data_IF_567512689727
#
_entry.id   IF_567512689727
#
_cell.length_a   1.000
_cell.length_b   1.000
_cell.length_c   1.000
_cell.angle_alpha   90.00
_cell.angle_beta   90.00
_cell.angle_gamma   90.00
#
_symmetry.space_group_name_H-M   'P 1'
#
loop_
_entity.id
_entity.type
_entity.pdbx_description
1 polymer ?
#
# COMPACT_ATOMS: atom_id res chain seq x y z
N UNK A 1 -25.91 -28.16 -60.25
CA UNK A 1 -24.77 -28.92 -59.21
C UNK A 1 -23.58 -28.04 -58.89
N UNK A 2 -24.44 -26.64 -58.90
CA UNK A 2 -23.59 -25.61 -59.88
C UNK A 2 -23.41 -24.24 -58.95
N UNK A 3 -24.04 -24.05 -57.87
CA UNK A 3 -24.17 -23.27 -56.61
C UNK A 3 -23.07 -23.41 -55.25
N UNK A 4 -22.93 -24.43 -54.88
CA UNK A 4 -22.12 -24.88 -53.94
C UNK A 4 -20.44 -24.85 -53.93
N UNK A 5 -20.37 -24.79 -56.01
CA UNK A 5 -19.16 -24.52 -56.50
C UNK A 5 -18.17 -23.25 -56.24
N UNK A 6 -19.62 -22.05 -56.36
CA UNK A 6 -19.45 -21.01 -56.08
C UNK A 6 -18.81 -20.63 -55.01
N UNK A 7 -19.76 -20.85 -53.86
CA UNK A 7 -19.90 -20.95 -52.49
C UNK A 7 -18.48 -20.93 -51.81
N UNK A 8 -17.98 -21.56 -52.00
CA UNK A 8 -16.22 -22.17 -51.25
C UNK A 8 -15.38 -21.44 -52.09
N UNK A 9 -15.90 -20.68 -53.49
CA UNK A 9 -14.21 -19.79 -53.84
C UNK A 9 -14.53 -18.58 -53.38
N UNK A 10 -15.48 -17.87 -52.45
CA UNK A 10 -15.05 -16.66 -52.07
C UNK A 10 -15.18 -16.52 -50.65
N UNK A 11 -14.56 -17.57 -49.77
CA UNK A 11 -13.83 -17.44 -48.40
C UNK A 11 -12.75 -17.67 -48.19
N UNK A 12 -12.00 -16.23 -48.28
CA UNK A 12 -10.47 -16.68 -47.60
C UNK A 12 -10.71 -16.01 -46.18
N UNK A 13 -10.05 -16.25 -45.51
CA UNK A 13 -10.05 -15.89 -43.77
C UNK A 13 -9.18 -14.95 -43.99
N UNK A 14 -9.36 -13.55 -42.99
CA UNK A 14 -8.79 -12.59 -42.76
C UNK A 14 -7.65 -13.01 -41.87
N UNK A 15 -6.50 -11.96 -42.60
CA UNK A 15 -5.31 -12.58 -41.50
C UNK A 15 -5.14 -12.36 -40.12
N UNK A 16 -4.74 -13.24 -39.31
CA UNK A 16 -4.97 -13.47 -37.95
C UNK A 16 -4.65 -11.37 -37.08
N UNK A 17 -5.28 -10.91 -36.55
CA UNK A 17 -5.48 -9.60 -36.03
C UNK A 17 -4.06 -9.58 -35.05
N UNK A 18 -3.08 -9.06 -35.98
CA UNK A 18 -2.39 -8.97 -34.35
C UNK A 18 -3.05 -8.26 -32.98
N UNK A 19 -2.56 -9.01 -31.77
CA UNK A 19 -3.04 -8.26 -30.47
C UNK A 19 -2.04 -7.07 -30.61
N UNK A 20 -2.66 -6.08 -31.20
CA UNK A 20 -1.92 -4.91 -30.90
C UNK A 20 -2.58 -4.59 -28.63
N UNK A 21 -0.86 -5.04 -28.22
CA UNK A 21 -1.00 -5.07 -26.60
C UNK A 21 -0.70 -3.47 -27.01
N UNK A 22 -1.85 -2.67 -26.50
CA UNK A 22 -2.39 -1.67 -26.17
C UNK A 22 -1.63 -1.76 -24.80
N UNK A 23 -0.81 -1.81 -24.35
CA UNK A 23 -0.50 -1.63 -22.45
C UNK A 23 -1.21 -0.13 -22.37
N UNK A 24 -3.02 -0.47 -22.04
CA UNK A 24 -3.37 0.68 -21.11
C UNK A 24 -3.00 0.59 -19.65
N UNK A 25 -2.16 1.75 -20.64
CA UNK A 25 -1.05 1.78 -18.46
C UNK A 25 -1.92 1.49 -17.68
N UNK A 26 -1.93 1.61 -16.19
CA UNK A 26 -3.01 1.13 -15.21
C UNK A 26 -3.29 2.84 -14.58
N UNK A 27 -2.68 3.62 -15.04
CA UNK A 27 -2.82 4.95 -14.92
C UNK A 27 -4.07 5.78 -15.23
N UNK A 28 -4.54 5.04 -16.18
CA UNK A 28 -5.38 5.79 -16.96
C UNK A 28 -6.62 5.39 -16.53
N UNK A 29 -7.21 5.01 -15.41
CA UNK A 29 -8.44 4.56 -14.83
C UNK A 29 -8.56 5.12 -13.51
N UNK A 30 -7.51 6.15 -12.73
CA UNK A 30 -6.95 6.36 -11.86
C UNK A 30 -7.31 7.98 -12.11
N UNK A 31 -6.80 8.73 -12.93
CA UNK A 31 -7.12 9.59 -13.40
C UNK A 31 -8.63 10.10 -14.08
N UNK A 32 -9.07 9.24 -14.71
CA UNK A 32 -11.00 9.37 -14.84
C UNK A 32 -11.95 8.98 -13.13
N UNK A 33 -11.36 8.32 -12.11
CA UNK A 33 -11.82 8.50 -10.83
C UNK A 33 -11.41 9.93 -10.21
N UNK A 34 -10.35 10.34 -10.49
CA UNK A 34 -9.82 11.58 -9.98
C UNK A 34 -10.82 12.61 -10.03
N UNK A 35 -10.77 12.56 -11.59
CA UNK A 35 -11.52 14.13 -12.39
C UNK A 35 -13.40 14.09 -11.94
N UNK A 36 -13.78 12.80 -11.51
CA UNK A 36 -15.23 12.79 -11.26
C UNK A 36 -15.34 12.76 -9.89
N UNK A 37 -14.41 13.14 -9.29
CA UNK A 37 -14.18 13.09 -7.33
C UNK A 37 -14.44 14.84 -7.42
N UNK A 38 -13.59 15.55 -7.90
CA UNK A 38 -12.79 16.68 -8.02
C UNK A 38 -14.00 17.29 -8.92
N UNK A 39 -15.04 17.03 -9.65
CA UNK A 39 -15.55 18.17 -10.02
C UNK A 39 -17.58 17.77 -9.27
N UNK A 40 -17.43 16.79 -8.08
CA UNK A 40 -17.86 16.64 -7.10
C UNK A 40 -18.11 17.40 -5.91
N UNK A 41 -16.99 17.78 -5.70
CA UNK A 41 -16.16 18.72 -4.08
C UNK A 41 -16.08 20.43 -4.04
N UNK A 42 -16.78 20.92 -5.56
CA UNK A 42 -17.19 22.18 -5.56
C UNK A 42 -18.11 22.64 -5.05
N UNK A 43 -18.57 22.68 -4.24
CA UNK A 43 -19.52 23.79 -3.35
C UNK A 43 -19.34 24.41 -2.32
N UNK A 44 -19.77 25.97 -2.89
CA UNK A 44 -19.12 27.33 -1.76
C UNK A 44 -19.02 27.23 -0.55
N UNK A 45 -18.51 27.34 0.38
CA UNK A 45 -18.37 26.73 2.17
C UNK A 45 -19.69 28.56 2.23
N UNK A 46 -20.67 27.17 3.00
CA UNK A 46 -21.59 28.00 3.72
C UNK A 46 -21.05 27.59 4.87
N UNK A 47 -20.87 28.57 5.64
CA UNK A 47 -20.42 28.32 7.32
C UNK A 47 -20.94 27.57 8.04
N UNK A 48 -20.34 26.30 8.74
CA UNK A 48 -20.77 26.00 10.31
C UNK A 48 -19.79 24.81 10.60
N UNK A 49 -19.60 24.93 11.68
CA UNK A 49 -18.82 24.27 12.38
C UNK A 49 -17.22 23.06 12.33
N UNK A 50 -16.04 23.61 12.99
CA UNK A 50 -14.68 23.23 13.18
C UNK A 50 -15.27 21.68 13.24
N UNK A 51 -14.19 20.51 12.64
CA UNK A 51 -14.72 19.44 12.72
C UNK A 51 -13.67 19.09 14.27
N UNK A 52 -14.56 19.54 15.48
CA UNK A 52 -13.91 18.63 16.74
C UNK A 52 -15.43 17.55 16.74
N UNK A 53 -14.33 15.98 16.66
CA UNK A 53 -15.06 15.23 17.49
C UNK A 53 -16.75 14.63 17.58
N UNK A 54 -17.19 15.12 16.18
CA UNK A 54 -18.66 14.92 16.17
C UNK A 54 -18.85 13.56 15.52
N UNK A 55 -19.20 12.60 16.19
CA UNK A 55 -20.19 12.01 16.12
C UNK A 55 -20.07 10.46 15.70
N UNK A 56 -19.28 9.63 16.35
CA UNK A 56 -19.05 8.08 16.75
C UNK A 56 -20.43 8.05 16.41
N UNK A 57 -21.45 7.92 16.23
CA UNK A 57 -22.89 7.38 16.10
C UNK A 57 -22.76 5.77 15.83
N UNK A 58 -21.79 4.97 15.97
CA UNK A 58 -21.57 3.62 15.63
C UNK A 58 -21.99 3.00 16.76
N UNK A 59 -22.79 2.02 17.33
CA UNK A 59 -22.85 1.27 18.05
C UNK A 59 -21.77 -0.06 18.34
N UNK A 60 -21.33 -0.43 19.10
CA UNK A 60 -19.75 -0.88 18.95
C UNK A 60 -19.55 -1.82 17.78
N UNK A 61 -19.02 -1.38 17.12
CA UNK A 61 -18.20 -1.72 15.58
C UNK A 61 -17.83 -3.23 15.57
N UNK A 62 -18.37 -3.94 14.96
CA UNK A 62 -17.93 -5.49 15.46
C UNK A 62 -16.38 -5.84 15.33
N UNK A 63 -15.54 -5.27 15.19
CA UNK A 63 -14.51 -5.04 14.86
C UNK A 63 -13.68 -5.22 16.43
N UNK A 64 -14.48 -4.07 17.26
CA UNK A 64 -14.05 -3.36 18.54
C UNK A 64 -14.56 -5.56 19.66
N UNK A 65 -15.57 -5.75 19.52
CA UNK A 65 -15.76 -7.23 20.16
C UNK A 65 -14.82 -8.39 19.89
N UNK A 66 -14.70 -8.83 18.11
CA UNK A 66 -13.38 -9.59 17.87
C UNK A 66 -12.07 -9.24 18.74
N UNK A 67 -12.06 -7.93 18.49
CA UNK A 67 -9.99 -7.58 19.40
C UNK A 67 -10.66 -7.93 20.83
N UNK A 68 -11.49 -7.16 21.69
CA UNK A 68 -11.75 -7.67 22.81
C UNK A 68 -12.08 -9.35 23.20
N UNK A 69 -12.49 -9.92 22.67
CA UNK A 69 -12.56 -11.23 22.65
C UNK A 69 -11.26 -12.17 22.03
N UNK A 70 -10.54 -11.99 20.93
CA UNK A 70 -9.35 -12.55 20.68
C UNK A 70 -8.43 -11.89 21.99
N UNK A 71 -8.42 -10.91 22.28
CA UNK A 71 -7.59 -10.75 23.79
C UNK A 71 -7.80 -11.51 24.70
N UNK A 72 -8.81 -11.67 25.29
CA UNK A 72 -9.21 -12.17 26.18
C UNK A 72 -8.90 -14.17 25.76
N UNK A 73 -8.61 -14.88 24.42
CA UNK A 73 -8.11 -15.98 24.08
C UNK A 73 -7.35 -16.18 24.19
N UNK A 74 -6.43 -15.09 23.36
CA UNK A 74 -5.27 -15.21 23.33
C UNK A 74 -4.22 -15.19 24.78
N UNK A 75 -5.13 -13.98 25.96
CA UNK A 75 -4.26 -14.37 27.19
C UNK A 75 -4.37 -15.83 28.30
N UNK A 76 -5.70 -15.99 27.84
CA UNK A 76 -6.05 -17.63 27.98
C UNK A 76 -5.22 -19.43 27.21
N UNK A 77 -5.25 -18.62 26.15
CA UNK A 77 -4.23 -19.45 25.73
C UNK A 77 -3.01 -20.05 26.10
N UNK A 78 -2.19 -18.47 26.00
CA UNK A 78 -0.84 -17.91 26.21
C UNK A 78 -0.49 -18.61 27.83
N UNK A 79 -1.17 -18.43 28.94
CA UNK A 79 -1.60 -18.80 29.99
C UNK A 79 -1.23 -20.74 29.87
N UNK A 80 -2.57 -20.98 29.46
CA UNK A 80 -2.26 -22.28 29.13
C UNK A 80 -1.27 -23.02 28.53
N UNK A 81 -0.57 -22.63 27.38
CA UNK A 81 0.64 -22.80 26.72
C UNK A 81 1.71 -23.14 27.83
N UNK A 82 1.94 -21.89 28.33
CA UNK A 82 3.19 -21.51 29.25
C UNK A 82 3.10 -22.51 30.41
N UNK A 83 1.85 -23.03 31.02
CA UNK A 83 1.39 -23.85 32.21
C UNK A 83 2.34 -25.57 31.38
N UNK A 84 1.81 -25.88 30.15
CA UNK A 84 1.72 -26.82 29.53
C UNK A 84 3.57 -27.01 29.73
N UNK A 85 4.02 -25.64 28.73
CA UNK A 85 5.72 -26.19 28.30
C UNK A 85 6.17 -25.95 30.29
N UNK A 86 6.12 -25.57 31.34
CA UNK A 86 7.22 -25.62 32.08
C UNK A 86 6.37 -26.30 32.95
N UNK A 87 5.55 -27.12 33.13
CA UNK A 87 4.79 -28.03 34.10
C UNK A 87 6.02 -29.81 33.74
N UNK A 88 6.45 -30.24 34.47
CA UNK A 88 7.19 -31.56 34.28
C UNK A 88 6.30 -32.52 34.27
N UNK A 89 7.07 -33.40 33.54
CA UNK A 89 6.10 -34.58 32.95
C UNK A 89 5.41 -35.86 33.71
N UNK A 90 5.96 -35.60 35.26
CA UNK A 90 5.21 -36.35 36.52
C UNK A 90 3.46 -35.92 36.65
N UNK A 91 3.61 -34.41 36.78
CA UNK A 91 2.51 -33.74 37.36
C UNK A 91 1.83 -33.95 36.31
N UNK A 92 2.00 -33.85 34.81
CA UNK A 92 0.91 -34.25 33.34
C UNK A 92 0.34 -35.32 33.86
N UNK A 93 1.29 -36.48 33.72
CA UNK A 93 0.63 -37.96 33.75
C UNK A 93 -0.33 -37.96 35.38
N UNK A 94 0.30 -37.16 36.70
CA UNK A 94 -0.60 -37.32 37.93
C UNK A 94 -2.08 -36.66 37.09
N UNK A 95 -2.13 -35.99 36.35
CA UNK A 95 -3.24 -35.11 35.69
C UNK A 95 -4.15 -36.08 34.71
N UNK A 96 -3.71 -37.61 34.42
CA UNK A 96 -4.25 -38.26 33.51
C UNK A 96 -3.26 -37.76 31.90
N UNK A 97 -3.25 -36.76 31.75
CA UNK A 97 -2.92 -36.47 30.24
C UNK A 97 -1.65 -37.67 29.77
N UNK A 98 -1.42 -38.45 29.35
CA UNK A 98 -1.14 -39.30 28.61
C UNK A 98 -0.63 -39.17 27.10
N UNK A 99 -1.17 -37.88 26.30
CA UNK A 99 -0.83 -37.34 24.96
C UNK A 99 -0.44 -36.32 24.70
N UNK A 100 0.15 -36.14 24.68
CA UNK A 100 0.69 -34.40 24.67
C UNK A 100 1.69 -34.75 23.29
N UNK A 101 1.78 -33.41 22.32
CA UNK A 101 2.88 -33.43 21.25
C UNK A 101 4.44 -33.24 22.03
N UNK A 102 5.58 -33.32 21.54
CA UNK A 102 6.72 -33.36 22.13
C UNK A 102 6.98 -32.04 22.64
N UNK A 103 7.41 -31.99 24.01
CA UNK A 103 7.70 -30.81 24.67
C UNK A 103 8.50 -29.93 23.34
N UNK A 104 9.41 -30.38 22.65
CA UNK A 104 10.61 -29.40 21.79
C UNK A 104 9.32 -28.91 21.04
N UNK A 105 8.18 -28.91 20.96
CA UNK A 105 7.74 -27.66 20.26
C UNK A 105 7.31 -26.73 20.93
N UNK A 106 6.98 -26.62 22.26
CA UNK A 106 7.23 -25.57 23.47
C UNK A 106 8.50 -24.73 22.79
N UNK A 107 9.49 -24.75 22.54
CA UNK A 107 10.58 -24.04 22.25
C UNK A 107 11.09 -24.03 20.21
N UNK A 108 10.18 -24.71 19.35
CA UNK A 108 10.06 -24.86 18.08
C UNK A 108 9.27 -23.73 17.54
N UNK A 109 7.83 -23.81 18.19
CA UNK A 109 7.15 -22.73 18.01
C UNK A 109 7.31 -20.81 18.33
N UNK A 110 8.06 -20.60 19.08
CA UNK A 110 8.31 -19.20 19.73
C UNK A 110 9.79 -18.99 18.96
N UNK A 111 10.79 -19.75 18.42
CA UNK A 111 11.85 -20.02 17.37
C UNK A 111 11.28 -19.42 16.22
N UNK A 112 10.18 -20.52 15.55
CA UNK A 112 10.02 -20.42 14.13
C UNK A 112 9.24 -18.90 13.92
N UNK A 113 8.52 -18.53 15.26
CA UNK A 113 8.05 -17.09 15.05
C UNK A 113 9.04 -15.66 14.83
N UNK A 114 10.07 -16.07 15.62
CA UNK A 114 11.01 -15.35 15.57
C UNK A 114 11.80 -15.07 14.24
N UNK A 115 12.11 -16.14 13.77
CA UNK A 115 12.44 -16.68 12.35
C UNK A 115 11.71 -15.60 11.36
N UNK A 116 10.14 -16.55 11.32
CA UNK A 116 9.45 -15.82 10.29
C UNK A 116 9.21 -14.36 10.43
N UNK A 117 9.16 -13.34 11.45
CA UNK A 117 9.48 -12.20 11.62
C UNK A 117 10.65 -11.35 10.77
N UNK A 118 11.79 -12.35 11.39
CA UNK A 118 13.13 -11.57 10.58
C UNK A 118 13.39 -11.83 8.95
N UNK A 119 12.51 -12.86 9.16
CA UNK A 119 12.57 -13.42 7.56
C UNK A 119 11.65 -12.38 6.79
N UNK A 120 9.96 -12.32 7.40
CA UNK A 120 9.37 -11.38 7.06
C UNK A 120 10.10 -9.60 6.51
N UNK A 121 10.63 -9.49 7.19
CA UNK A 121 11.65 -7.98 7.41
C UNK A 121 12.13 -8.09 6.04
N UNK A 122 13.12 -8.95 5.82
CA UNK A 122 14.13 -8.90 4.90
C UNK A 122 13.40 -9.30 3.59
N UNK A 123 12.65 -10.06 3.89
CA UNK A 123 11.40 -10.65 2.28
C UNK A 123 11.05 -8.89 2.00
N UNK A 124 10.34 -7.86 2.96
CA UNK A 124 9.99 -6.73 2.89
C UNK A 124 10.65 -5.93 1.87
N UNK A 125 11.57 -5.93 2.91
CA UNK A 125 12.65 -5.00 2.02
C UNK A 125 13.40 -5.27 0.96
N UNK A 126 13.34 -6.49 0.68
CA UNK A 126 13.83 -6.92 -0.89
C UNK A 126 12.63 -6.36 -1.97
N UNK A 127 11.82 -7.07 -1.66
CA UNK A 127 10.36 -6.04 -2.39
C UNK A 127 10.64 -4.81 -2.52
N UNK A 128 10.79 -3.84 -1.34
CA UNK A 128 10.74 -2.21 -1.84
C UNK A 128 11.79 -2.11 -2.69
N UNK A 129 13.26 -2.77 -2.39
CA UNK A 129 13.95 -2.41 -3.35
C UNK A 129 13.60 -2.73 -4.92
N UNK A 130 13.13 -3.57 -5.38
CA UNK A 130 12.37 -4.56 -6.18
C UNK A 130 11.46 -3.28 -6.72
N UNK A 131 10.84 -3.14 -6.17
CA UNK A 131 9.45 -1.65 -6.15
C UNK A 131 9.86 -0.48 -6.48
N UNK A 132 10.72 -0.05 -6.13
CA UNK A 132 11.73 1.11 -6.11
C UNK A 132 12.49 1.39 -6.94
N UNK A 133 12.67 2.52 -7.66
CA UNK A 133 13.64 2.96 -9.04
C UNK A 133 15.19 2.65 -8.07
N UNK A 134 16.21 2.36 -8.38
CA UNK A 134 17.84 2.31 -8.03
C UNK A 134 17.97 3.48 -7.41
N UNK A 135 18.44 3.27 -6.43
CA UNK A 135 18.70 4.73 -5.19
C UNK A 135 19.38 5.81 -5.45
N UNK A 136 20.24 5.72 -7.10
CA UNK A 136 20.90 6.32 -7.41
C UNK A 136 20.26 7.01 -8.53
N UNK A 137 19.03 6.68 -9.22
CA UNK A 137 18.27 7.42 -9.76
C UNK A 137 17.78 8.87 -8.99
N UNK A 138 17.06 10.02 -9.89
CA UNK A 138 16.84 11.18 -9.97
C UNK A 138 15.57 11.69 -9.60
N UNK A 139 14.96 10.51 -10.49
CA UNK A 139 13.39 10.30 -10.13
C UNK A 139 12.49 9.74 -8.71
N UNK A 140 13.99 9.05 -8.00
CA UNK A 140 13.34 9.19 -6.35
C UNK A 140 13.76 10.62 -5.86
N UNK A 141 14.42 11.56 -6.24
CA UNK A 141 14.12 13.34 -5.44
C UNK A 141 13.07 14.09 -6.09
N UNK A 142 12.79 13.68 -7.86
CA UNK A 142 11.84 14.09 -8.33
C UNK A 142 10.89 13.24 -8.97
N UNK A 143 9.55 13.84 -8.49
CA UNK A 143 8.48 13.21 -8.70
C UNK A 143 7.16 13.96 -9.42
N UNK A 144 6.07 13.35 -10.31
CA UNK A 144 5.22 13.77 -11.23
C UNK A 144 4.74 15.00 -10.25
N UNK A 145 4.57 15.43 -9.07
CA UNK A 145 4.25 16.28 -7.94
C UNK A 145 5.13 17.65 -7.86
N UNK A 146 6.41 17.25 -8.29
CA UNK A 146 7.87 18.74 -8.23
C UNK A 146 7.37 19.65 -8.91
N UNK A 147 7.20 20.96 -8.70
CA UNK A 147 6.89 21.82 -9.25
C UNK A 147 8.52 23.00 -9.66
N UNK A 148 8.94 22.78 -10.66
CA UNK A 148 9.32 24.15 -10.84
C UNK A 148 9.38 25.11 -10.99
N UNK A 149 10.09 26.21 -10.70
CA UNK A 149 9.92 27.59 -10.19
C UNK A 149 9.70 28.23 -11.96
N UNK A 150 8.92 28.54 -12.56
CA UNK A 150 8.60 28.97 -13.52
C UNK A 150 9.49 30.28 -13.73
N UNK A 151 10.42 30.33 -14.66
CA UNK A 151 11.33 31.77 -14.93
C UNK A 151 10.03 32.74 -15.30
N UNK A 152 9.63 33.78 -14.57
CA UNK A 152 8.59 34.77 -14.81
C UNK A 152 9.05 35.52 -16.11
N UNK A 153 8.88 35.25 -17.14
CA UNK A 153 8.56 36.80 -18.18
C UNK A 153 8.71 38.03 -17.83
N UNK A 154 9.64 39.03 -17.41
CA UNK A 154 9.66 40.33 -17.51
C UNK A 154 8.36 40.83 -17.73
N UNK A 155 7.49 40.41 -18.90
CA UNK A 155 6.43 41.25 -19.49
C UNK A 155 4.73 40.53 -18.44
N UNK A 156 5.03 39.56 -17.36
CA UNK A 156 3.91 39.54 -16.76
C UNK A 156 4.39 39.27 -14.98
N UNK A 157 5.12 40.34 -14.42
CA UNK A 157 5.76 40.60 -13.33
C UNK A 157 4.29 41.60 -12.87
N UNK A 158 4.11 42.18 -13.11
CA UNK A 158 3.13 43.50 -13.15
C UNK A 158 1.67 42.88 -12.21
N UNK A 159 1.22 41.66 -13.07
CA UNK A 159 -0.06 41.09 -13.01
C UNK A 159 -0.31 40.31 -11.90
N UNK A 160 1.03 39.65 -11.59
CA UNK A 160 0.86 39.20 -10.26
C UNK A 160 1.73 39.03 -8.50
N UNK A 161 1.09 39.70 -8.23
CA UNK A 161 1.43 40.44 -7.15
C UNK A 161 2.43 39.36 -5.86
N UNK A 162 1.78 37.88 -6.02
CA UNK A 162 2.32 36.46 -5.61
C UNK A 162 2.93 35.57 -6.58
N UNK A 163 4.46 35.01 -6.22
CA UNK A 163 4.52 34.02 -6.98
C UNK A 163 3.69 33.28 -6.80
N UNK A 164 3.72 32.04 -8.01
CA UNK A 164 3.36 30.78 -7.56
C UNK A 164 4.00 29.89 -7.42
N UNK A 165 3.76 28.91 -6.18
CA UNK A 165 4.65 28.05 -4.77
C UNK A 165 4.93 27.33 -5.95
N UNK A 166 6.09 27.19 -5.55
CA UNK A 166 7.19 26.35 -6.72
C UNK A 166 8.62 25.53 -5.25
N UNK A 167 8.77 23.94 -5.72
CA UNK A 167 9.91 23.88 -5.03
C UNK A 167 11.02 24.51 -4.96
N UNK A 168 11.86 24.35 -4.25
CA UNK A 168 13.49 24.88 -4.23
C UNK A 168 14.11 23.61 -4.32
N UNK A 169 14.98 23.44 -5.72
CA UNK A 169 16.33 22.39 -5.83
C UNK A 169 16.91 22.21 -4.32
N UNK A 170 17.50 21.16 -3.55
CA UNK A 170 18.70 20.49 -2.88
C UNK A 170 19.60 21.11 -2.82
N UNK A 171 19.74 21.00 -4.07
CA UNK A 171 21.19 21.87 -4.88
C UNK A 171 21.69 22.79 -4.50
N UNK A 172 20.30 23.89 -4.70
CA UNK A 172 20.07 25.38 -4.33
C UNK A 172 20.44 25.38 -3.17
N UNK A 173 19.57 24.99 -2.27
CA UNK A 173 19.79 25.17 -1.06
C UNK A 173 20.97 24.41 -0.43
N UNK A 174 21.11 23.87 -0.72
CA UNK A 174 22.86 23.92 -0.43
C UNK A 174 24.23 24.73 -0.83
N UNK A 175 23.53 25.03 -2.17
CA UNK A 175 25.11 26.24 -2.41
C UNK A 175 24.61 27.58 -1.69
N UNK A 176 23.37 27.87 -1.50
CA UNK A 176 23.23 28.89 -0.49
C UNK A 176 23.31 29.00 1.04
N UNK A 177 22.99 27.56 1.82
CA UNK A 177 23.73 27.51 3.10
C UNK A 177 25.01 27.61 3.04
N UNK A 178 25.60 26.33 2.36
CA UNK A 178 27.29 25.99 2.64
C UNK A 178 28.27 26.80 1.59
N UNK A 179 28.08 27.80 0.57
CA UNK A 179 28.81 28.26 -0.63
C UNK A 179 28.84 30.25 -0.68
N UNK A 180 27.73 30.29 0.22
CA UNK A 180 27.33 31.91 -0.08
C UNK A 180 27.87 32.58 0.86
N UNK A 181 29.24 32.05 1.27
CA UNK A 181 30.00 32.95 2.12
C UNK A 181 31.13 32.90 1.81
#
# INVERSE_FOLDING_TARGET
MDDEVRKRREWSPPPPASPSLVVRSPRQTLSRLRSRRLIRDWDPPSRSGSPSFAARDHGPKPSEVYGFVGSITTVIATAVYLAWAYTPEPCLRSLGITYYPSKYWALAVPSFVIVAVALSMVIYMGLNFLATPHPTSFSTVFDESSRERMALSPAMEDEMPIEPISDISIAQINNLIFCDT
#
